data_IF_975595857588
#
_entry.id   IF_975595857588
#
_cell.length_a   1.000
_cell.length_b   1.000
_cell.length_c   1.000
_cell.angle_alpha   90.00
_cell.angle_beta   90.00
_cell.angle_gamma   90.00
#
_symmetry.space_group_name_H-M   'P 1'
#
loop_
_entity.id
_entity.type
_entity.pdbx_description
1 polymer ?
#
# COMPACT_ATOMS: atom_id res chain seq x y z
N UNK A 1 9.98 10.87 -17.56
CA UNK A 1 9.94 9.36 -17.56
C UNK A 1 11.18 8.95 -18.69
N UNK A 2 12.18 7.83 -18.45
CA UNK A 2 12.73 7.47 -20.10
C UNK A 2 12.21 6.95 -20.72
N UNK A 3 12.89 7.41 -22.02
CA UNK A 3 12.50 6.70 -23.22
C UNK A 3 11.84 4.90 -23.71
N UNK A 4 12.93 4.48 -22.86
CA UNK A 4 13.04 3.38 -22.59
C UNK A 4 11.53 2.53 -21.65
N UNK A 5 11.12 3.11 -20.86
CA UNK A 5 9.83 2.96 -19.70
C UNK A 5 8.94 3.40 -20.56
N UNK A 6 8.93 4.21 -21.48
CA UNK A 6 7.76 4.76 -22.63
C UNK A 6 7.35 3.37 -23.18
N UNK A 7 8.59 3.04 -23.72
CA UNK A 7 8.93 2.36 -24.99
C UNK A 7 7.89 0.73 -24.42
N UNK A 8 8.32 0.70 -23.50
CA UNK A 8 7.98 -0.71 -22.98
C UNK A 8 6.47 -0.48 -22.41
N UNK A 9 6.21 0.42 -21.69
CA UNK A 9 4.50 0.57 -21.45
C UNK A 9 3.56 0.66 -22.59
N UNK A 10 4.33 0.93 -23.80
CA UNK A 10 3.56 0.89 -25.01
C UNK A 10 3.62 -0.13 -26.14
N UNK A 11 4.58 -1.39 -25.73
CA UNK A 11 4.75 -2.59 -26.10
C UNK A 11 4.43 -3.74 -25.21
N UNK A 12 4.66 -3.78 -23.95
CA UNK A 12 4.65 -5.03 -22.95
C UNK A 12 3.45 -5.25 -22.77
N UNK A 13 2.65 -4.42 -22.30
CA UNK A 13 1.11 -4.89 -22.08
C UNK A 13 0.20 -4.72 -22.92
N UNK A 14 -1.43 -5.37 -22.59
CA UNK A 14 -2.29 -5.44 -23.91
C UNK A 14 -2.53 -3.72 -23.98
N UNK A 15 -2.92 -3.27 -24.81
CA UNK A 15 -3.01 -2.20 -25.21
C UNK A 15 -4.72 -1.74 -24.17
N UNK A 16 -5.53 -2.81 -24.25
CA UNK A 16 -6.55 -2.45 -23.18
C UNK A 16 -6.44 -2.34 -21.78
N UNK A 17 -5.60 -2.76 -21.55
CA UNK A 17 -5.06 -2.89 -19.79
C UNK A 17 -4.44 -1.62 -19.67
N UNK A 18 -3.35 -1.08 -20.75
CA UNK A 18 -3.25 -0.11 -20.35
C UNK A 18 -3.88 1.11 -20.36
N UNK A 19 -4.77 0.70 -21.59
CA UNK A 19 -5.68 2.13 -21.14
C UNK A 19 -7.14 2.11 -20.42
N UNK A 20 -7.16 1.07 -19.71
CA UNK A 20 -7.71 1.06 -18.37
C UNK A 20 -7.10 1.19 -17.34
N UNK A 21 -5.70 0.99 -17.11
CA UNK A 21 -4.54 1.78 -16.63
C UNK A 21 -4.44 3.35 -16.69
N UNK A 22 -4.35 3.63 -17.74
CA UNK A 22 -4.04 5.24 -18.06
C UNK A 22 -5.14 5.78 -17.08
N UNK A 23 -6.93 5.27 -17.44
CA UNK A 23 -8.00 6.09 -17.64
C UNK A 23 -8.38 6.03 -15.95
N UNK A 24 -8.58 4.35 -15.75
CA UNK A 24 -9.25 4.22 -14.26
C UNK A 24 -8.27 4.39 -13.00
N UNK A 25 -6.84 4.35 -13.36
CA UNK A 25 -6.32 3.88 -12.07
C UNK A 25 -5.45 6.09 -12.36
N UNK A 26 -4.66 6.06 -13.70
CA UNK A 26 -4.50 7.62 -13.90
C UNK A 26 -5.03 8.64 -13.59
N UNK A 27 -6.18 8.37 -14.80
CA UNK A 27 -7.34 10.13 -14.73
C UNK A 27 -8.05 10.10 -13.98
N UNK A 28 -8.64 9.00 -13.27
CA UNK A 28 -9.71 8.94 -12.55
C UNK A 28 -8.94 9.00 -11.27
N UNK A 29 -8.04 8.43 -10.81
CA UNK A 29 -6.81 8.81 -9.50
C UNK A 29 -7.19 9.96 -9.56
N UNK A 30 -6.33 10.60 -10.31
CA UNK A 30 -5.65 11.90 -9.96
C UNK A 30 -7.10 12.81 -9.84
N UNK A 31 -8.73 13.27 -10.48
CA UNK A 31 -10.08 13.25 -10.16
C UNK A 31 -10.44 12.93 -8.72
N UNK A 32 -10.11 12.21 -8.28
CA UNK A 32 -10.28 10.89 -6.96
C UNK A 32 -9.38 12.27 -5.67
N UNK A 33 -7.99 12.09 -6.09
CA UNK A 33 -7.51 13.46 -5.44
C UNK A 33 -7.77 14.54 -5.31
N UNK A 34 -8.19 15.21 -6.14
CA UNK A 34 -8.55 17.18 -6.45
C UNK A 34 -10.55 16.94 -6.04
N UNK A 35 -10.80 16.06 -5.83
CA UNK A 35 -12.06 15.77 -5.21
C UNK A 35 -11.99 16.13 -3.69
N UNK A 36 -11.07 15.09 -3.24
CA UNK A 36 -10.52 14.75 -1.84
C UNK A 36 -10.12 16.07 -1.31
N UNK A 37 -9.05 16.62 -1.99
CA UNK A 37 -8.54 18.01 -1.66
C UNK A 37 -9.25 19.37 -1.34
N UNK A 38 -10.86 18.85 -2.33
CA UNK A 38 -11.84 20.13 -2.64
C UNK A 38 -12.46 19.49 -1.22
N UNK A 39 -13.02 18.72 -0.77
CA UNK A 39 -13.55 18.11 0.41
C UNK A 39 -13.00 18.62 2.14
N UNK A 40 -11.43 18.63 1.88
CA UNK A 40 -10.31 18.95 2.70
C UNK A 40 -10.90 20.65 3.43
N UNK A 41 -11.04 21.42 1.92
CA UNK A 41 -10.76 23.14 2.28
C UNK A 41 -12.69 23.14 3.00
N UNK A 42 -13.73 21.99 2.91
CA UNK A 42 -14.94 22.50 3.17
C UNK A 42 -14.65 21.15 4.96
N UNK A 43 -13.74 20.71 5.50
CA UNK A 43 -14.32 20.00 6.21
C UNK A 43 -14.59 18.53 6.59
N UNK A 44 -14.38 18.44 5.24
CA UNK A 44 -15.04 16.71 4.89
C UNK A 44 -13.54 16.37 4.81
N UNK A 45 -13.26 14.56 4.90
CA UNK A 45 -13.25 13.47 4.81
C UNK A 45 -12.92 12.22 4.11
N UNK A 46 -14.19 11.79 3.75
CA UNK A 46 -14.38 10.80 2.66
C UNK A 46 -13.02 11.09 1.84
N UNK A 47 -12.17 9.40 2.01
CA UNK A 47 -11.28 9.51 1.51
C UNK A 47 -11.39 9.52 -0.19
N UNK A 48 -9.91 9.67 -0.82
CA UNK A 48 -9.89 9.10 -2.41
C UNK A 48 -9.27 7.79 -2.62
N UNK A 49 -9.07 6.87 -2.08
CA UNK A 49 -8.96 5.50 -1.89
C UNK A 49 -9.25 5.01 -0.92
N UNK A 50 -9.00 3.43 -1.34
CA UNK A 50 -9.06 2.56 0.43
C UNK A 50 -8.21 1.38 -0.07
N UNK A 51 -7.16 1.07 1.15
CA UNK A 51 -6.99 -0.20 1.34
C UNK A 51 -8.08 -1.15 1.79
N UNK A 52 -8.18 -2.27 1.43
CA UNK A 52 -9.30 -3.46 1.97
C UNK A 52 -8.64 -4.67 2.07
N UNK A 53 -8.52 -4.76 3.02
CA UNK A 53 -8.23 -6.57 3.33
C UNK A 53 -9.23 -7.71 3.01
N UNK A 54 -9.42 -8.27 2.28
CA UNK A 54 -10.29 -8.81 2.10
C UNK A 54 -10.31 -10.17 3.12
N UNK A 55 -9.48 -10.38 3.42
CA UNK A 55 -9.29 -12.44 3.77
C UNK A 55 -8.19 -11.72 5.09
N UNK A 56 -7.76 -12.48 6.59
CA UNK A 56 -7.07 -12.83 6.88
C UNK A 56 -5.87 -13.76 6.88
N UNK A 57 -6.79 -14.83 5.78
CA UNK A 57 -6.29 -16.42 5.21
C UNK A 57 -4.45 -15.87 4.76
N UNK A 58 -3.73 -16.75 4.84
CA UNK A 58 -2.10 -16.59 4.35
C UNK A 58 -1.54 -17.98 3.89
N UNK A 59 -1.09 -18.02 2.74
CA UNK A 59 -0.04 -19.01 2.63
C UNK A 59 1.37 -19.12 3.15
N UNK A 60 1.74 -17.96 3.74
CA UNK A 60 3.06 -17.54 4.34
C UNK A 60 2.82 -16.67 6.00
N UNK A 61 4.07 -17.05 6.24
CA UNK A 61 4.01 -16.56 8.15
C UNK A 61 5.32 -15.56 8.08
N UNK A 62 4.81 -14.44 7.72
CA UNK A 62 6.13 -13.13 7.49
C UNK A 62 6.67 -12.53 8.62
N UNK A 63 7.82 -12.20 8.62
CA UNK A 63 8.66 -11.73 10.09
C UNK A 63 8.03 -10.71 9.70
N UNK A 64 7.50 -9.93 10.56
CA UNK A 64 6.81 -8.37 10.55
C UNK A 64 5.64 -8.33 9.83
N UNK A 65 4.99 -9.50 9.88
CA UNK A 65 3.87 -9.31 9.00
C UNK A 65 2.69 -8.58 10.35
N UNK A 66 1.97 -7.34 10.29
CA UNK A 66 0.88 -6.82 11.06
C UNK A 66 -0.04 -7.77 10.94
N UNK A 67 -1.01 -8.61 9.83
CA UNK A 67 -1.73 -9.62 9.60
C UNK A 67 -1.75 -11.05 10.42
N UNK A 68 -2.24 -11.08 11.04
CA UNK A 68 -3.30 -12.30 12.16
C UNK A 68 -3.84 -12.75 11.77
N UNK A 69 -3.32 -14.31 11.30
CA UNK A 69 -3.76 -15.15 10.52
C UNK A 69 -4.86 -15.94 11.48
N UNK A 70 -6.50 -16.16 11.62
CA UNK A 70 -6.97 -16.93 11.88
C UNK A 70 -7.54 -18.51 11.77
N UNK A 71 -7.87 -18.76 12.27
CA UNK A 71 -8.99 -20.36 11.58
C UNK A 71 -9.94 -20.94 12.55
N UNK A 72 -11.36 -20.32 12.04
CA UNK A 72 -11.55 -19.93 10.50
C UNK A 72 -10.76 -18.75 10.32
N UNK A 73 -10.62 -18.66 8.67
CA UNK A 73 -9.78 -17.08 8.73
C UNK A 73 -11.17 -15.92 8.91
N UNK A 74 -11.38 -14.56 8.68
CA UNK A 74 -11.79 -13.52 9.06
C UNK A 74 -11.57 -12.87 7.44
N UNK A 75 -13.26 -13.03 6.94
CA UNK A 75 -13.57 -12.37 5.78
C UNK A 75 -14.25 -11.50 5.46
N UNK A 76 -14.01 -10.27 4.35
CA UNK A 76 -15.47 -9.13 4.35
C UNK A 76 -16.34 -10.54 3.75
N UNK A 77 -17.66 -10.12 3.76
CA UNK A 77 -18.80 -10.36 2.85
C UNK A 77 -19.07 -10.30 1.56
N UNK A 78 -18.81 -11.13 0.45
CA UNK A 78 -18.82 -10.33 -1.22
C UNK A 78 -19.69 -9.41 -0.96
N UNK A 79 -20.76 -9.81 -0.85
CA UNK A 79 -21.88 -8.07 -0.87
C UNK A 79 -21.68 -7.33 0.19
N UNK A 80 -20.92 -7.10 0.77
CA UNK A 80 -20.34 -5.90 2.06
C UNK A 80 -19.06 -5.52 1.26
N UNK A 81 -18.49 -6.20 0.37
CA UNK A 81 -17.05 -5.71 -0.40
C UNK A 81 -17.71 -4.89 -1.68
N UNK A 82 -18.94 -5.23 -2.00
CA UNK A 82 -19.69 -4.90 -3.15
C UNK A 82 -20.64 -3.49 -3.39
N UNK A 83 -21.04 -3.77 -2.08
CA UNK A 83 -21.79 -1.89 -1.71
C UNK A 83 -20.53 -0.84 -1.28
N UNK A 84 -19.60 -1.54 -0.06
CA UNK A 84 -17.92 -0.69 -0.36
C UNK A 84 -17.54 0.04 -1.74
N UNK A 85 -17.33 -0.66 -2.38
CA UNK A 85 -16.60 -0.09 -3.87
C UNK A 85 -17.95 0.57 -4.46
N UNK A 86 -18.98 0.06 -4.29
CA UNK A 86 -20.59 0.88 -4.76
C UNK A 86 -20.51 2.35 -3.72
N UNK A 87 -20.94 2.31 -3.11
CA UNK A 87 -20.59 3.94 -2.29
C UNK A 87 -19.35 4.43 -2.46
N UNK A 88 -18.20 3.72 -2.22
CA UNK A 88 -16.82 5.06 -2.85
C UNK A 88 -17.21 5.45 -4.29
N UNK A 89 -17.54 4.96 -5.09
CA UNK A 89 -17.78 4.83 -6.73
C UNK A 89 -18.68 6.45 -6.67
N UNK A 90 -19.74 5.99 -5.68
CA UNK A 90 -20.92 7.93 -5.67
C UNK A 90 -20.25 9.11 -5.25
N UNK A 91 -18.96 8.91 -4.08
CA UNK A 91 -18.38 9.56 -3.44
C UNK A 91 -17.10 10.17 -4.49
N UNK A 92 -16.91 9.24 -5.50
CA UNK A 92 -15.86 9.65 -7.08
C UNK A 92 -14.37 8.95 -6.48
N UNK A 93 -14.20 8.11 -5.46
CA UNK A 93 -13.21 7.31 -4.96
C UNK A 93 -13.31 5.99 -6.27
N UNK A 94 -12.16 5.92 -7.18
CA UNK A 94 -12.27 4.71 -8.33
C UNK A 94 -11.08 4.09 -8.10
N UNK A 95 -10.52 4.17 -7.23
CA UNK A 95 -9.05 3.44 -6.92
C UNK A 95 -9.21 2.49 -5.57
N UNK A 96 -8.72 1.25 -5.64
CA UNK A 96 -8.83 0.28 -4.53
C UNK A 96 -7.44 -0.25 -4.09
N UNK A 97 -6.48 -0.59 -3.00
CA UNK A 97 -5.74 -1.63 -2.81
C UNK A 97 -6.52 -2.52 -2.29
N UNK A 98 -5.66 -4.23 -3.26
CA UNK A 98 -6.57 -5.10 -2.21
C UNK A 98 -5.72 -5.76 -1.51
N UNK A 99 -5.74 -5.93 0.23
CA UNK A 99 -4.97 -7.02 0.55
C UNK A 99 -5.53 -7.97 1.19
N UNK A 100 -5.16 -8.63 1.80
CA UNK A 100 -5.22 -9.64 2.78
C UNK A 100 -4.50 -10.45 3.97
N UNK A 101 -4.23 -11.22 4.25
CA UNK A 101 -3.49 -12.44 4.55
C UNK A 101 -2.94 -12.05 2.66
N UNK A 102 -3.19 -13.18 2.05
CA UNK A 102 -3.15 -13.21 0.78
C UNK A 102 -4.29 -13.48 0.26
N UNK A 103 -4.33 -12.16 -0.55
CA UNK A 103 -5.72 -12.01 -1.34
C UNK A 103 -6.37 -12.70 -2.59
N UNK A 104 -5.54 -13.87 -2.87
CA UNK A 104 -6.01 -14.79 -3.66
C UNK A 104 -6.52 -16.08 -3.70
N UNK A 105 -6.54 -15.99 -2.38
CA UNK A 105 -6.98 -17.14 -1.20
C UNK A 105 -8.38 -16.80 -0.73
N UNK A 106 -9.26 -15.77 -1.32
CA UNK A 106 -10.37 -14.98 -1.17
C UNK A 106 -11.57 -15.24 -2.43
N UNK A 107 -12.63 -15.93 -1.53
CA UNK A 107 -13.55 -17.09 -2.79
C UNK A 107 -14.60 -15.28 -3.53
N UNK A 108 -14.47 -15.37 -4.77
CA UNK A 108 -15.32 -14.20 -5.51
C UNK A 108 -14.74 -13.06 -5.47
N UNK A 109 -13.38 -12.71 -5.15
CA UNK A 109 -12.61 -11.82 -5.84
C UNK A 109 -12.94 -11.40 -7.08
N UNK A 110 -12.95 -12.21 -8.04
CA UNK A 110 -12.79 -11.57 -9.47
C UNK A 110 -14.21 -11.36 -10.17
N UNK A 111 -15.51 -11.53 -9.27
CA UNK A 111 -16.66 -11.25 -9.58
C UNK A 111 -17.28 -10.08 -9.14
N UNK A 112 -16.11 -9.49 -7.95
CA UNK A 112 -16.66 -8.07 -7.44
C UNK A 112 -15.75 -7.14 -8.03
N UNK A 113 -14.56 -7.63 -9.12
CA UNK A 113 -13.34 -6.92 -9.93
C UNK A 113 -14.53 -6.48 -11.36
N UNK A 114 -15.10 -7.69 -11.48
CA UNK A 114 -15.86 -7.72 -12.91
C UNK A 114 -17.20 -6.71 -13.03
N UNK A 115 -17.72 -6.66 -11.49
CA UNK A 115 -18.80 -6.11 -11.36
C UNK A 115 -18.47 -4.30 -11.34
N UNK A 116 -17.06 -4.35 -11.33
CA UNK A 116 -16.81 -2.53 -11.22
C UNK A 116 -15.91 -2.37 -12.04
N UNK A 117 -16.20 -2.48 -13.63
CA UNK A 117 -15.04 -2.53 -14.89
C UNK A 117 -14.01 -0.82 -14.81
N UNK A 118 -15.32 -0.07 -14.11
CA UNK A 118 -14.74 1.70 -14.23
C UNK A 118 -13.36 1.87 -12.98
N UNK A 119 -13.53 0.97 -12.04
CA UNK A 119 -12.76 0.82 -11.42
C UNK A 119 -11.08 0.64 -11.33
N UNK A 120 -10.11 0.60 -10.63
CA UNK A 120 -8.98 0.38 -10.88
C UNK A 120 -8.32 -0.56 -9.81
N UNK A 121 -8.08 -1.82 -9.38
CA UNK A 121 -7.22 -2.94 -8.27
C UNK A 121 -6.03 -3.01 -8.52
N UNK A 122 -5.44 -2.42 -7.52
CA UNK A 122 -4.14 -2.45 -7.72
C UNK A 122 -4.42 -3.91 -6.16
N UNK A 123 -3.61 -4.64 -6.44
CA UNK A 123 -3.76 -6.00 -5.78
C UNK A 123 -2.30 -6.28 -5.31
N UNK A 124 -2.26 -6.70 -4.07
CA UNK A 124 -0.76 -6.88 -3.00
C UNK A 124 -0.89 -8.53 -2.84
N UNK A 125 -0.21 -8.81 -3.25
CA UNK A 125 -0.14 -10.29 -3.63
C UNK A 125 1.48 -10.87 -2.84
N UNK A 126 1.49 -12.24 -2.72
CA UNK A 126 3.00 -12.61 -2.97
C UNK A 126 3.56 -13.42 -4.22
N UNK A 127 2.59 -13.35 -4.77
CA UNK A 127 2.40 -14.16 -6.38
C UNK A 127 2.49 -15.41 -6.76
N UNK A 128 2.63 -16.25 -5.62
CA UNK A 128 2.60 -17.71 -5.42
C UNK A 128 1.53 -18.02 -6.37
N UNK A 129 0.72 -17.46 -5.71
CA UNK A 129 -1.42 -18.18 -6.30
C UNK A 129 -1.48 -17.69 -8.01
N UNK A 130 -0.27 -16.68 -8.48
CA UNK A 130 -0.68 -16.57 -9.91
C UNK A 130 -0.09 -17.52 -11.15
N UNK A 131 -1.06 -18.76 -11.55
CA UNK A 131 -0.87 -19.29 -12.25
C UNK A 131 -0.80 -19.01 -13.06
N UNK A 132 -0.62 -19.07 -14.90
CA UNK A 132 -1.10 -18.51 -16.07
C UNK A 132 -2.14 -18.89 -16.35
N UNK A 133 -3.42 -19.36 -15.56
CA UNK A 133 -5.13 -19.20 -15.88
C UNK A 133 -5.70 -17.76 -14.47
N UNK A 134 -5.03 -18.09 -13.54
CA UNK A 134 -5.27 -17.23 -12.77
C UNK A 134 -4.35 -15.59 -13.15
N UNK A 135 -3.65 -15.50 -14.22
CA UNK A 135 -3.13 -14.27 -15.11
C UNK A 135 -3.66 -13.79 -15.86
N UNK A 136 -4.91 -15.52 -16.84
CA UNK A 136 -5.56 -14.92 -18.06
C UNK A 136 -6.69 -14.37 -17.82
N UNK A 137 -7.35 -14.82 -16.27
CA UNK A 137 -8.42 -14.12 -16.19
C UNK A 137 -8.40 -12.84 -15.08
N UNK A 138 -7.11 -12.44 -14.52
CA UNK A 138 -6.78 -10.89 -14.57
C UNK A 138 -6.77 -9.95 -16.03
N UNK A 139 -6.50 -10.42 -17.00
CA UNK A 139 -6.10 -9.91 -18.26
C UNK A 139 -7.47 -9.89 -18.79
N UNK A 140 -8.54 -10.79 -18.84
CA UNK A 140 -9.82 -11.11 -19.18
C UNK A 140 -10.66 -9.69 -18.79
N UNK A 141 -10.76 -9.61 -17.37
CA UNK A 141 -11.08 -8.41 -16.89
C UNK A 141 -10.73 -7.38 -16.87
N UNK A 142 -9.22 -7.11 -16.58
CA UNK A 142 -8.34 -5.86 -17.12
C UNK A 142 -8.28 -4.41 -16.40
N UNK A 143 -8.86 -4.25 -15.10
CA UNK A 143 -9.08 -3.92 -14.30
C UNK A 143 -8.25 -4.00 -13.17
N UNK A 144 -7.27 -5.06 -13.31
CA UNK A 144 -6.65 -5.46 -11.91
C UNK A 144 -5.04 -5.18 -12.59
N UNK A 145 -4.36 -4.63 -11.56
CA UNK A 145 -2.71 -4.76 -11.56
C UNK A 145 -2.32 -5.65 -10.43
N UNK A 146 -1.82 -6.42 -10.43
CA UNK A 146 -0.92 -7.55 -9.62
C UNK A 146 0.63 -6.37 -8.98
N UNK A 147 0.37 -6.30 -7.60
CA UNK A 147 1.74 -5.55 -7.25
C UNK A 147 2.21 -6.79 -6.35
N UNK A 148 3.61 -7.63 -6.66
CA UNK A 148 3.67 -8.67 -6.19
C UNK A 148 5.01 -8.29 -5.34
N UNK A 149 5.20 -8.79 -4.24
CA UNK A 149 5.55 -8.78 -3.18
C UNK A 149 7.22 -9.63 -2.74
N UNK A 150 8.73 -8.79 -3.36
CA UNK A 150 9.24 -9.44 -3.21
C UNK A 150 10.43 -8.87 -1.83
N UNK A 151 10.30 -9.76 -0.94
CA UNK A 151 11.17 -9.22 0.34
C UNK A 151 12.71 -9.61 0.73
N UNK A 152 13.27 -10.64 -0.47
CA UNK A 152 14.94 -10.45 -0.39
C UNK A 152 15.18 -11.31 -1.88
N UNK A 153 16.54 -11.84 -1.96
CA UNK A 153 17.14 -12.96 -2.84
C UNK A 153 17.05 -14.00 -2.40
N UNK A 154 16.39 -15.25 -3.02
CA UNK A 154 16.62 -16.66 -2.46
C UNK A 154 16.43 -16.40 -0.85
N UNK A 155 17.26 -17.24 -0.21
CA UNK A 155 17.54 -17.21 1.04
C UNK A 155 16.73 -16.26 1.41
N UNK A 156 16.49 -15.26 1.69
CA UNK A 156 16.36 -13.28 2.29
C UNK A 156 15.45 -13.64 2.25
N UNK A 157 14.22 -14.02 0.68
CA UNK A 157 12.96 -13.92 0.59
C UNK A 157 12.42 -15.38 1.79
N UNK A 158 12.86 -16.60 1.92
CA UNK A 158 12.53 -17.50 2.61
C UNK A 158 12.33 -16.76 4.29
N UNK A 159 13.07 -16.51 4.54
CA UNK A 159 13.53 -16.22 5.97
C UNK A 159 12.56 -15.32 6.02
N UNK A 160 12.53 -13.86 5.68
CA UNK A 160 11.55 -12.67 5.63
C UNK A 160 10.20 -13.42 5.53
N UNK A 161 9.80 -14.75 4.62
CA UNK A 161 8.35 -14.49 4.39
C UNK A 161 8.16 -15.80 4.89
N UNK A 162 8.99 -16.11 5.48
CA UNK A 162 8.53 -17.88 6.35
C UNK A 162 8.08 -18.74 5.60
N UNK A 163 8.76 -19.06 4.60
CA UNK A 163 8.32 -20.28 3.59
C UNK A 163 9.69 -20.91 2.88
N UNK A 164 9.56 -21.76 1.98
CA UNK A 164 10.03 -22.10 1.32
C UNK A 164 10.69 -21.77 -0.20
N UNK A 165 11.52 -21.51 -0.83
CA UNK A 165 11.64 -20.57 -2.64
C UNK A 165 10.62 -19.75 -3.03
N UNK A 166 10.53 -18.80 -1.99
CA UNK A 166 9.37 -18.21 -2.07
C UNK A 166 9.45 -17.07 -3.39
N UNK A 167 11.24 -16.64 -3.53
CA UNK A 167 11.34 -15.75 -3.93
C UNK A 167 11.40 -16.23 -5.81
N UNK A 168 12.13 -17.90 -6.21
CA UNK A 168 11.08 -17.93 -7.01
C UNK A 168 9.82 -18.19 -7.48
N UNK A 169 9.12 -18.87 -6.18
CA UNK A 169 7.37 -18.87 -6.90
C UNK A 169 6.78 -17.45 -6.69
N UNK A 170 7.03 -16.76 -6.38
CA UNK A 170 7.02 -15.42 -6.87
C UNK A 170 7.80 -14.45 -8.14
N UNK A 171 8.66 -14.62 -8.22
CA UNK A 171 9.31 -14.79 -9.77
C UNK A 171 8.26 -15.81 -10.98
N UNK A 172 7.55 -16.81 -10.48
CA UNK A 172 6.73 -17.70 -11.57
C UNK A 172 6.12 -16.89 -11.97
N UNK A 173 5.01 -16.19 -10.88
CA UNK A 173 3.91 -15.11 -11.05
C UNK A 173 4.25 -14.08 -11.98
N UNK A 174 5.28 -13.31 -11.39
CA UNK A 174 5.75 -12.27 -12.22
C UNK A 174 6.22 -12.62 -13.97
N UNK A 175 6.12 -14.03 -13.87
CA UNK A 175 6.62 -14.53 -15.65
C UNK A 175 4.88 -15.09 -15.73
N UNK A 176 4.22 -15.65 -15.18
CA UNK A 176 2.85 -15.50 -15.82
C UNK A 176 1.77 -14.26 -16.00
N UNK A 177 2.43 -12.91 -15.05
CA UNK A 177 1.77 -11.63 -15.55
C UNK A 177 2.34 -11.23 -16.95
N UNK A 178 3.63 -11.50 -17.41
CA UNK A 178 4.11 -10.44 -17.86
C UNK A 178 4.26 -11.98 -19.41
N UNK A 179 3.67 -13.17 -19.23
CA UNK A 179 3.53 -13.48 -20.80
C UNK A 179 2.18 -13.41 -20.73
N UNK A 180 1.21 -12.91 -20.10
CA UNK A 180 -0.42 -12.73 -20.28
C UNK A 180 -0.29 -11.38 -20.36
N UNK A 181 0.58 -10.50 -20.37
CA UNK A 181 0.79 -9.12 -20.70
C UNK A 181 -0.07 -8.14 -19.86
N UNK A 182 0.11 -7.94 -18.72
CA UNK A 182 -0.57 -7.52 -17.61
C UNK A 182 -0.52 -6.28 -17.40
N UNK A 183 -0.41 -5.18 -16.94
CA UNK A 183 0.19 -4.24 -16.17
C UNK A 183 0.73 -4.79 -14.91
N UNK A 184 2.09 -4.56 -14.63
CA UNK A 184 2.12 -5.36 -13.02
C UNK A 184 3.34 -4.98 -12.36
N UNK A 185 3.60 -5.00 -11.23
CA UNK A 185 4.50 -4.11 -10.64
C UNK A 185 4.97 -5.08 -9.54
N UNK A 186 6.27 -4.87 -8.97
CA UNK A 186 6.94 -5.43 -7.64
C UNK A 186 6.73 -4.26 -6.64
N UNK A 187 6.43 -4.92 -5.11
CA UNK A 187 6.41 -3.90 -4.00
C UNK A 187 7.89 -4.68 -3.27
N UNK A 188 8.64 -3.82 -2.37
CA UNK A 188 9.46 -4.21 -1.37
C UNK A 188 9.40 -3.53 -0.02
N UNK A 189 9.48 -4.49 1.14
CA UNK A 189 9.49 -3.43 2.60
C UNK A 189 10.97 -3.78 2.63
N UNK A 190 11.49 -2.60 2.13
CA UNK A 190 13.13 -2.15 2.66
C UNK A 190 13.34 -2.79 4.10
N UNK A 191 14.56 -3.04 4.46
CA UNK A 191 14.46 -3.50 6.11
C UNK A 191 15.92 -3.62 6.22
N UNK A 192 16.77 -3.83 6.85
CA UNK A 192 18.30 -3.88 7.27
C UNK A 192 18.93 -5.23 6.45
N UNK A 193 18.15 -6.08 6.66
CA UNK A 193 18.56 -7.76 5.58
C UNK A 193 18.47 -7.67 4.44
N UNK A 194 17.80 -6.64 3.54
CA UNK A 194 17.57 -6.77 2.68
C UNK A 194 17.73 -5.36 1.45
N UNK A 195 17.90 -4.51 2.67
CA UNK A 195 18.08 -3.13 1.59
C UNK A 195 19.61 -3.23 0.62
N UNK A 196 20.62 -4.01 0.78
CA UNK A 196 22.08 -3.96 -0.35
C UNK A 196 21.26 -5.17 -1.90
N UNK A 197 20.47 -5.21 -1.08
CA UNK A 197 20.10 -6.37 -2.43
C UNK A 197 18.86 -5.80 -3.22
N UNK A 198 17.88 -4.85 -2.59
CA UNK A 198 16.55 -4.28 -3.31
C UNK A 198 16.63 -2.76 -3.59
N UNK A 199 17.45 -2.32 -3.01
CA UNK A 199 17.85 -0.60 -2.78
C UNK A 199 19.13 -0.55 -4.13
N UNK A 200 19.49 -1.65 -5.23
CA UNK A 200 20.64 -0.84 -5.96
C UNK A 200 19.98 -1.15 -7.42
N UNK A 201 20.90 -0.97 -8.62
CA UNK A 201 20.21 -0.67 -10.19
C UNK A 201 20.22 -1.84 -10.74
N UNK A 202 20.79 -2.90 -10.22
CA UNK A 202 20.70 -4.30 -10.63
C UNK A 202 19.53 -4.48 -10.80
N UNK A 203 19.22 -4.76 -8.90
CA UNK A 203 17.39 -5.32 -8.83
C UNK A 203 16.64 -4.37 -9.80
N UNK A 204 17.01 -3.09 -9.76
CA UNK A 204 15.39 -2.25 -10.47
C UNK A 204 15.61 -2.50 -12.06
N UNK A 205 17.10 -2.51 -12.71
CA UNK A 205 16.89 -2.57 -13.78
C UNK A 205 16.55 -4.64 -14.08
N UNK A 206 16.73 -5.62 -13.09
CA UNK A 206 16.30 -7.02 -13.25
C UNK A 206 14.76 -7.22 -12.52
N UNK A 207 13.91 -6.89 -12.28
CA UNK A 207 12.38 -6.36 -12.11
C UNK A 207 11.93 -5.65 -13.72
N UNK A 208 12.41 -4.67 -14.16
CA UNK A 208 11.76 -4.17 -15.47
C UNK A 208 12.30 -5.32 -16.82
N UNK A 209 13.54 -5.93 -16.55
CA UNK A 209 13.83 -6.90 -17.57
C UNK A 209 12.48 -7.99 -17.37
N UNK A 210 12.09 -8.29 -16.42
CA UNK A 210 11.23 -9.27 -16.02
C UNK A 210 9.81 -8.94 -16.45
N UNK A 211 9.46 -7.74 -17.02
CA UNK A 211 8.32 -7.50 -17.36
C UNK A 211 7.47 -6.43 -16.07
N UNK A 212 8.09 -6.31 -14.82
CA UNK A 212 7.43 -5.31 -13.99
C UNK A 212 7.61 -3.64 -14.56
N UNK A 213 6.45 -3.00 -14.74
CA UNK A 213 6.42 -1.95 -15.10
C UNK A 213 5.98 -0.29 -13.83
N UNK A 214 5.96 -0.86 -12.79
CA UNK A 214 6.37 -0.28 -11.74
C UNK A 214 7.25 -1.02 -10.56
N UNK A 215 7.57 -0.05 -9.15
CA UNK A 215 8.24 -0.55 -8.51
C UNK A 215 8.00 -0.07 -7.50
N UNK A 216 7.06 -0.79 -6.11
CA UNK A 216 6.97 0.37 -4.87
C UNK A 216 8.22 -0.17 -3.78
N UNK A 217 8.51 0.91 -3.17
CA UNK A 217 9.61 0.98 -1.92
C UNK A 217 9.12 1.36 -0.90
N UNK A 218 8.19 0.33 0.24
CA UNK A 218 7.87 0.55 1.26
C UNK A 218 9.26 0.40 2.55
N UNK A 219 9.08 1.05 3.34
CA UNK A 219 10.14 1.05 4.59
C UNK A 219 9.55 0.40 5.86
N UNK A 220 10.07 -0.84 6.23
CA UNK A 220 9.45 -2.02 6.94
C UNK A 220 9.23 -1.41 8.22
N UNK A 221 7.90 -1.26 8.72
CA UNK A 221 7.54 -1.06 9.85
C UNK A 221 7.36 -2.49 10.74
N UNK A 222 8.16 -2.29 12.61
CA UNK A 222 8.46 -3.30 13.53
C UNK A 222 7.00 -3.49 13.69
N UNK A 223 5.94 -4.24 13.57
CA UNK A 223 4.65 -4.41 14.01
C UNK A 223 4.24 -5.28 14.15
N UNK A 224 3.22 -5.90 14.53
CA UNK A 224 1.99 -7.30 14.57
C UNK A 224 2.96 -8.15 15.65
N UNK A 225 2.37 -9.80 15.92
CA UNK A 225 2.59 -10.70 16.46
C UNK A 225 4.43 -11.09 16.72
N UNK A 226 5.14 -10.66 15.72
CA UNK A 226 6.37 -10.95 15.44
C UNK A 226 7.41 -9.62 15.02
N UNK A 227 7.28 -8.57 15.52
CA UNK A 227 7.92 -7.40 14.52
C UNK A 227 8.61 -7.05 14.06
N UNK A 228 10.41 -8.04 14.97
CA UNK A 228 11.79 -7.68 14.85
C UNK A 228 12.73 -6.71 14.80
N UNK A 229 12.00 -5.88 15.58
CA UNK A 229 12.43 -4.20 15.63
C UNK A 229 13.90 -4.03 14.98
N UNK A 230 14.79 -4.44 15.36
CA UNK A 230 16.60 -4.89 14.65
C UNK A 230 16.48 -4.72 13.46
N UNK A 231 15.67 -5.07 12.25
CA UNK A 231 15.24 -5.02 11.03
C UNK A 231 14.72 -3.41 10.62
N UNK A 232 14.44 -2.74 11.29
CA UNK A 232 13.93 -1.83 10.89
C UNK A 232 15.26 -0.68 10.59
N UNK A 233 15.25 0.26 9.74
CA UNK A 233 16.29 1.06 9.39
C UNK A 233 16.71 1.85 10.17
N UNK A 234 17.94 2.49 10.32
CA UNK A 234 18.21 3.54 11.12
C UNK A 234 17.99 4.77 9.93
N UNK A 235 18.34 5.86 10.42
CA UNK A 235 18.09 7.13 9.86
C UNK A 235 19.33 7.64 8.27
N UNK A 236 19.80 7.47 8.82
CA UNK A 236 20.98 7.23 7.33
C UNK A 236 20.29 6.21 6.29
N UNK A 237 19.96 4.95 6.61
CA UNK A 237 19.96 4.11 6.04
C UNK A 237 18.25 4.57 5.20
N UNK A 238 17.90 5.02 5.76
CA UNK A 238 16.22 5.84 5.28
C UNK A 238 16.91 7.23 4.23
N UNK A 239 17.91 7.85 5.03
CA UNK A 239 17.93 8.99 4.02
C UNK A 239 18.66 8.41 2.55
N UNK A 240 19.11 7.48 2.72
CA UNK A 240 20.19 6.43 1.34
C UNK A 240 19.20 6.15 0.59
N UNK A 241 18.33 5.88 1.35
CA UNK A 241 17.12 4.89 0.56
C UNK A 241 16.62 5.80 -0.65
N UNK A 242 15.93 6.83 -0.05
CA UNK A 242 15.35 8.20 -0.67
C UNK A 242 16.44 8.50 -1.69
N UNK A 243 17.65 9.06 -1.39
CA UNK A 243 18.67 9.21 -2.65
C UNK A 243 18.62 8.24 -3.54
N UNK A 244 18.70 6.94 -2.99
CA UNK A 244 18.53 6.39 -4.27
C UNK A 244 17.41 6.12 -5.11
N UNK A 245 16.18 6.14 -4.49
CA UNK A 245 15.11 6.30 -5.39
C UNK A 245 14.70 7.53 -6.38
N UNK A 246 15.28 9.02 -6.01
CA UNK A 246 15.81 10.05 -6.42
C UNK A 246 16.20 10.08 -7.71
N UNK A 247 17.69 8.97 -7.50
CA UNK A 247 18.29 9.20 -8.45
C UNK A 247 17.92 8.40 -9.30
N UNK A 248 17.68 7.11 -9.38
CA UNK A 248 17.16 6.05 -10.42
C UNK A 248 16.03 6.77 -10.93
N UNK A 249 15.06 7.50 -10.47
CA UNK A 249 14.22 7.68 -11.06
C UNK A 249 14.36 8.43 -12.50
N UNK A 250 15.75 8.91 -12.55
CA UNK A 250 15.67 9.49 -13.60
C UNK A 250 16.35 9.00 -15.27
N UNK A 251 16.87 7.56 -14.91
CA UNK A 251 17.53 6.14 -16.02
C UNK A 251 16.54 5.66 -15.49
N UNK A 252 15.92 5.00 -14.59
CA UNK A 252 15.05 3.70 -14.70
C UNK A 252 14.34 3.11 -15.99
N UNK A 253 14.57 1.82 -16.40
CA UNK A 253 13.13 1.38 -17.60
C UNK A 253 11.68 1.10 -16.97
N UNK A 254 11.63 1.59 -15.36
CA UNK A 254 10.46 0.70 -14.96
C UNK A 254 10.13 2.10 -13.57
N UNK A 255 8.67 2.48 -13.50
CA UNK A 255 8.57 3.42 -12.66
C UNK A 255 8.37 3.13 -11.24
N UNK A 256 9.60 3.55 -10.50
CA UNK A 256 9.81 4.10 -8.64
C UNK A 256 9.08 4.64 -8.29
N UNK A 257 8.75 4.12 -7.14
CA UNK A 257 6.88 4.63 -6.64
C UNK A 257 7.24 4.49 -5.00
N UNK A 258 6.95 5.41 -4.30
CA UNK A 258 7.19 5.86 -2.85
C UNK A 258 5.90 6.62 -2.60
N UNK A 259 5.43 6.34 -1.53
CA UNK A 259 4.04 7.10 -0.53
C UNK A 259 4.11 7.92 0.42
N UNK A 260 5.24 8.72 1.14
CA UNK A 260 5.84 9.01 2.11
C UNK A 260 6.63 10.14 2.13
N UNK A 261 6.91 10.56 1.02
CA UNK A 261 7.56 11.96 1.15
C UNK A 261 6.57 12.94 -0.23
N UNK A 262 7.01 14.50 0.25
CA UNK A 262 6.56 14.98 -1.34
C UNK A 262 7.26 15.11 -2.64
N UNK A 263 7.41 16.25 -3.09
CA UNK A 263 8.18 16.66 -4.40
C UNK A 263 9.45 17.21 -4.03
N UNK A 264 9.21 18.44 -2.67
CA UNK A 264 10.00 18.70 -2.23
C UNK A 264 11.08 17.92 -1.02
N UNK A 265 10.72 16.61 -0.87
CA UNK A 265 11.36 15.09 0.27
C UNK A 265 11.16 15.65 1.55
N UNK A 266 10.03 16.22 2.15
CA UNK A 266 9.24 16.58 3.43
C UNK A 266 8.52 14.87 3.41
N UNK A 267 8.51 14.64 4.46
CA UNK A 267 7.61 13.88 4.80
C UNK A 267 6.25 13.78 5.03
N UNK A 268 5.64 12.94 4.41
CA UNK A 268 4.26 12.69 4.93
C UNK A 268 3.91 11.22 5.36
N UNK A 269 2.41 11.53 6.43
CA UNK A 269 1.80 10.85 6.81
C UNK A 269 0.28 10.38 5.92
N UNK A 270 -0.43 9.40 5.25
CA UNK A 270 -1.64 9.66 4.27
C UNK A 270 -2.77 9.14 5.04
N UNK A 271 -2.42 8.79 6.39
CA UNK A 271 -3.43 8.31 7.55
C UNK A 271 -3.73 9.84 8.15
N UNK A 272 -2.66 10.58 8.39
CA UNK A 272 -2.56 12.04 8.93
C UNK A 272 -3.58 12.73 8.54
N UNK A 273 -3.28 12.95 7.08
CA UNK A 273 -3.89 13.84 6.08
C UNK A 273 -5.36 13.37 6.16
N UNK A 274 -5.82 11.72 6.35
CA UNK A 274 -7.28 11.06 5.69
C UNK A 274 -7.66 10.68 4.28
N UNK A 275 -6.67 11.37 3.33
CA UNK A 275 -6.62 10.61 2.25
C UNK A 275 -6.97 8.95 2.02
N UNK A 276 -6.69 8.32 2.66
CA UNK A 276 -7.03 7.08 2.61
C UNK A 276 -7.16 6.40 3.76
N UNK A 277 -7.67 4.97 4.24
CA UNK A 277 -7.70 4.51 5.45
C UNK A 277 -7.48 2.92 5.25
N UNK A 278 -7.75 1.77 5.82
CA UNK A 278 -7.78 0.84 5.38
C UNK A 278 -9.11 -0.02 6.39
N UNK A 279 -9.57 -0.86 5.65
CA UNK A 279 -10.48 -1.32 5.72
C UNK A 279 -10.14 -3.21 6.61
N UNK A 280 -10.69 -3.48 7.26
CA UNK A 280 -9.89 -5.05 7.90
C UNK A 280 -11.85 -6.06 7.27
N UNK A 281 -10.69 -6.88 7.53
CA UNK A 281 -11.73 -8.11 6.85
C UNK A 281 -13.04 -8.37 7.91
N UNK A 282 -13.27 -8.10 9.07
CA UNK A 282 -14.52 -7.51 9.88
C UNK A 282 -14.67 -6.20 9.34
N UNK A 283 -14.41 -5.78 8.61
CA UNK A 283 -15.19 -4.20 8.42
C UNK A 283 -14.71 -3.03 8.93
N UNK A 284 -13.66 -2.96 10.13
CA UNK A 284 -13.14 -2.18 10.86
C UNK A 284 -12.25 -0.79 9.95
N UNK A 285 -12.81 0.31 10.29
CA UNK A 285 -11.77 1.33 9.49
C UNK A 285 -10.91 2.07 10.30
N UNK A 286 -9.70 1.11 9.94
CA UNK A 286 -8.46 1.71 10.80
C UNK A 286 -7.55 2.47 9.96
N UNK A 287 -7.10 3.42 10.47
CA UNK A 287 -5.63 4.59 10.04
C UNK A 287 -5.11 4.21 9.10
N UNK A 288 -4.78 3.49 9.12
CA UNK A 288 -3.94 2.41 7.63
C UNK A 288 -3.44 1.46 8.36
N UNK A 289 -2.98 0.70 7.02
CA UNK A 289 -3.17 -1.08 7.12
C UNK A 289 -2.22 -1.71 8.34
N UNK A 290 -0.90 -1.35 8.88
CA UNK A 290 -0.38 -1.38 9.97
C UNK A 290 -0.53 -0.91 11.21
N UNK A 291 -2.08 0.31 11.25
CA UNK A 291 -2.45 0.61 12.39
C UNK A 291 -3.89 -0.05 12.91
N UNK A 292 -3.80 -1.00 13.34
CA UNK A 292 -5.16 -2.08 13.35
C UNK A 292 -6.11 -2.05 14.52
N UNK A 293 -6.66 -0.77 14.94
CA UNK A 293 -7.37 -0.28 15.49
C UNK A 293 -8.39 0.50 15.20
N UNK A 294 -9.82 0.19 15.60
CA UNK A 294 -10.56 1.26 14.96
C UNK A 294 -11.98 1.46 16.58
N UNK A 295 -12.78 2.57 16.09
CA UNK A 295 -14.11 2.84 16.69
C UNK A 295 -15.34 2.62 15.84
N UNK A 296 -14.72 2.78 14.39
CA UNK A 296 -15.95 2.81 13.33
C UNK A 296 -15.85 1.40 12.70
N UNK A 297 -16.97 1.08 12.27
CA UNK A 297 -17.05 -0.15 11.38
C UNK A 297 -18.27 0.17 10.23
N UNK A 298 -17.45 -0.45 8.70
CA UNK A 298 -18.19 -0.06 7.76
C UNK A 298 -19.83 -0.97 7.51
N UNK A 299 -19.97 -1.86 8.16
CA UNK A 299 -21.05 -2.59 8.83
C UNK A 299 -22.06 -3.13 7.36
N UNK A 300 -22.85 -3.41 6.81
CA UNK A 300 -22.69 -3.78 5.39
C UNK A 300 -22.48 -3.30 4.12
N UNK A 301 -21.47 -2.37 4.32
CA UNK A 301 -20.79 -1.51 3.43
C UNK A 301 -21.49 -0.24 2.71
N UNK A 302 -22.99 0.38 3.76
CA UNK A 302 -23.70 1.42 3.34
C UNK A 302 -23.34 2.69 4.23
N UNK A 303 -23.75 3.76 3.64
CA UNK A 303 -24.16 4.95 4.67
C UNK A 303 -21.93 5.79 4.84
N UNK A 304 -21.61 4.96 4.34
CA UNK A 304 -20.21 5.49 4.43
C UNK A 304 -19.47 6.94 4.31
N UNK A 305 -20.42 7.73 3.91
CA UNK A 305 -19.95 9.46 3.84
C UNK A 305 -20.12 9.58 5.51
N UNK A 306 -21.45 9.59 5.76
CA UNK A 306 -21.25 9.92 6.82
C UNK A 306 -20.76 9.05 8.12
N UNK A 307 -20.25 7.92 8.04
CA UNK A 307 -19.22 7.33 9.00
C UNK A 307 -17.75 7.93 8.56
N UNK A 308 -17.26 8.28 7.58
CA UNK A 308 -16.01 8.98 7.33
C UNK A 308 -15.53 10.12 7.86
N UNK A 309 -17.00 10.58 7.58
CA UNK A 309 -17.26 12.38 7.90
C UNK A 309 -16.92 12.79 9.53
N UNK A 310 -18.11 11.87 10.29
CA UNK A 310 -18.78 11.95 11.34
C UNK A 310 -17.40 11.35 12.55
N UNK A 311 -16.80 10.43 11.99
CA UNK A 311 -15.96 9.47 13.11
C UNK A 311 -14.95 10.62 13.86
N UNK A 312 -15.32 11.22 14.84
CA UNK A 312 -14.58 12.26 16.04
C UNK A 312 -13.47 11.13 16.21
N UNK A 313 -12.91 9.95 15.82
CA UNK A 313 -11.82 8.96 16.75
C UNK A 313 -10.87 9.19 15.29
N UNK A 314 -11.18 9.00 13.99
CA UNK A 314 -9.94 9.39 13.17
C UNK A 314 -9.91 11.22 13.34
N UNK A 315 -10.45 11.79 13.63
CA UNK A 315 -10.66 13.07 13.40
C UNK A 315 -9.38 13.81 14.84
N UNK A 316 -9.63 12.87 15.53
CA UNK A 316 -8.39 13.26 17.06
C UNK A 316 -6.97 12.42 16.20
N UNK A 317 -7.38 11.37 15.71
CA UNK A 317 -6.16 10.91 15.17
C UNK A 317 -5.08 11.34 14.65
N UNK A 318 -5.63 12.21 13.16
CA UNK A 318 -5.24 13.02 12.51
C UNK A 318 -4.91 14.14 13.55
N UNK A 319 -5.17 14.44 13.91
CA UNK A 319 -4.75 16.08 14.77
C UNK A 319 -3.71 15.51 15.72
N UNK A 320 -3.72 14.38 16.31
CA UNK A 320 -2.61 14.20 17.03
C UNK A 320 -1.20 13.19 16.24
N UNK A 321 -1.52 12.63 15.38
CA UNK A 321 -0.19 12.70 14.43
C UNK A 321 0.29 13.68 13.83
N UNK A 322 -0.67 14.89 13.40
CA UNK A 322 -0.04 15.94 12.58
C UNK A 322 0.24 17.08 13.96
N UNK A 323 -0.11 16.69 15.34
CA UNK A 323 0.64 17.50 16.38
C UNK A 323 1.86 16.77 16.52
N UNK A 324 2.12 15.85 16.19
CA UNK A 324 3.30 14.44 16.96
C UNK A 324 4.62 14.83 15.49
N UNK A 325 4.12 14.93 14.84
CA UNK A 325 5.31 14.31 13.58
C UNK A 325 4.88 14.08 11.97
N UNK A 326 5.47 14.63 11.27
CA UNK A 326 5.29 14.32 9.80
C UNK A 326 5.58 13.41 9.06
N UNK A 327 6.50 12.19 9.77
CA UNK A 327 6.69 11.03 9.32
C UNK A 327 5.67 9.71 9.85
N UNK A 328 6.66 8.80 10.36
CA UNK A 328 5.37 7.41 10.82
C UNK A 328 5.24 7.57 12.51
N UNK A 329 4.22 7.71 12.80
CA UNK A 329 3.69 8.18 14.39
C UNK A 329 3.92 6.52 14.90
N UNK A 330 4.42 5.56 14.78
CA UNK A 330 4.81 3.79 14.80
C UNK A 330 6.13 3.63 15.03
N UNK A 331 6.88 4.83 14.59
CA UNK A 331 8.25 4.09 14.25
C UNK A 331 8.83 5.23 15.10
N UNK A 332 8.06 6.44 15.11
CA UNK A 332 8.75 7.35 15.97
C UNK A 332 8.67 7.92 17.36
N UNK A 333 7.18 7.77 17.54
CA UNK A 333 6.68 7.73 18.99
C UNK A 333 5.06 6.68 19.56
N UNK A 334 5.74 5.05 19.03
CA UNK A 334 4.81 4.10 19.42
C UNK A 334 4.12 4.11 21.29
N UNK A 335 4.97 5.16 21.93
CA UNK A 335 4.70 5.12 23.13
C UNK A 335 3.09 6.36 23.13
N UNK A 336 3.29 7.44 22.29
CA UNK A 336 2.09 8.35 22.66
C UNK A 336 0.88 7.51 21.41
N UNK A 337 1.53 6.79 20.76
CA UNK A 337 0.46 6.20 19.74
C UNK A 337 -0.25 5.22 21.03
N UNK A 338 0.35 4.41 21.48
CA UNK A 338 -0.47 3.65 22.92
C UNK A 338 -1.41 4.32 23.50
N UNK A 339 -0.89 5.40 24.38
CA UNK A 339 -1.96 6.45 25.17
C UNK A 339 -2.75 6.65 24.38
N UNK A 340 -2.80 7.51 23.19
CA UNK A 340 -3.93 7.40 22.40
C UNK A 340 -5.24 6.77 22.03
N UNK A 341 -4.63 5.30 21.87
CA UNK A 341 -5.73 3.62 21.76
C UNK A 341 -6.63 3.59 23.36
N UNK A 342 -5.65 4.17 24.20
CA UNK A 342 -5.75 3.31 25.60
C UNK A 342 -7.16 4.87 25.59
N UNK A 343 -6.93 5.89 25.72
CA UNK A 343 -7.51 7.43 25.60
C UNK A 343 -8.90 7.55 25.30
N UNK A 344 -8.68 6.82 23.99
CA UNK A 344 -10.29 6.37 23.27
C UNK A 344 -10.11 5.36 23.79
N UNK A 345 -10.40 4.23 24.22
CA UNK A 345 -11.23 3.29 24.22
C UNK A 345 -10.72 2.44 22.88
N UNK A 346 -10.17 2.30 22.38
CA UNK A 346 -9.94 2.12 20.89
C UNK A 346 -9.98 0.43 20.45
N UNK A 347 -11.12 -0.45 19.99
CA UNK A 347 -10.69 -1.82 19.87
C UNK A 347 -9.38 -2.01 19.06
N UNK A 348 -8.98 -3.01 19.50
CA UNK A 348 -7.66 -3.92 18.94
C UNK A 348 -8.45 -5.00 18.03
N UNK A 349 -8.51 -4.22 16.51
CA UNK A 349 -9.15 -4.96 15.27
C UNK A 349 -8.13 -5.68 14.99
N UNK A 350 -6.94 -5.89 14.99
CA UNK A 350 -5.98 -7.37 14.86
C UNK A 350 -6.49 -8.06 15.30
N UNK A 351 -7.61 -8.50 16.57
CA UNK A 351 -8.00 -9.51 16.80
C UNK A 351 -6.92 -10.77 17.52
N UNK A 352 -5.58 -10.20 17.76
CA UNK A 352 -4.55 -10.36 18.51
C UNK A 352 -4.91 -10.60 20.29
N UNK A 353 -5.97 -8.79 20.55
CA UNK A 353 -5.27 -8.65 22.21
C UNK A 353 -4.11 -8.26 22.82
N UNK A 354 -3.15 -7.81 22.00
CA UNK A 354 -2.04 -7.91 22.23
C UNK A 354 -1.28 -6.35 22.02
N UNK A 355 -2.18 -5.66 21.07
CA UNK A 355 -1.28 -4.48 20.20
C UNK A 355 -1.08 -3.04 21.15
N UNK A 356 -1.57 -2.85 22.67
CA UNK A 356 -1.08 -1.79 23.21
C UNK A 356 0.11 -2.30 24.01
N UNK A 357 0.40 -3.48 24.21
CA UNK A 357 1.39 -4.22 24.86
C UNK A 357 2.16 -4.48 23.78
N UNK A 358 2.33 -4.53 22.52
CA UNK A 358 3.28 -4.37 21.39
C UNK A 358 3.68 -3.23 21.33
N UNK A 359 3.03 -2.07 20.91
CA UNK A 359 3.22 -0.64 20.91
C UNK A 359 4.31 -0.44 22.26
N UNK A 360 4.14 -0.49 23.27
CA UNK A 360 4.27 -0.16 24.67
C UNK A 360 5.68 -1.12 24.46
N UNK A 361 6.09 -2.21 24.03
CA UNK A 361 7.44 -2.55 23.74
C UNK A 361 7.87 -1.94 23.16
N UNK A 362 7.63 -1.45 22.30
CA UNK A 362 8.55 -0.64 20.96
C UNK A 362 9.12 0.67 21.23
N UNK A 363 10.34 0.48 21.30
CA UNK A 363 11.60 1.45 20.62
C UNK A 363 11.17 2.34 19.43
N UNK A 364 11.88 3.91 19.39
CA UNK A 364 12.12 4.43 18.37
C UNK A 364 13.02 3.80 17.48
N UNK A 365 12.80 3.92 16.24
CA UNK A 365 13.42 3.86 14.63
C UNK A 365 13.35 4.39 13.55
N UNK A 366 14.40 4.57 12.44
CA UNK A 366 14.37 5.55 11.94
C UNK A 366 13.56 5.39 10.91
N UNK A 367 12.67 6.81 10.56
CA UNK A 367 11.55 7.03 10.08
C UNK A 367 11.61 7.99 8.97
N UNK A 368 10.75 8.10 7.87
CA UNK A 368 10.75 9.19 6.56
C UNK A 368 11.04 10.20 6.76
N UNK A 369 10.60 10.91 8.12
CA UNK A 369 11.00 12.18 8.63
C UNK A 369 12.62 12.88 8.94
N UNK A 370 13.28 13.45 8.37
CA UNK A 370 14.58 13.39 8.54
C UNK A 370 15.16 14.90 8.55
N UNK A 371 14.52 15.73 9.01
CA UNK A 371 14.92 17.16 9.64
C UNK A 371 16.33 17.96 8.70
N UNK A 372 16.74 18.72 7.85
CA UNK A 372 17.63 18.84 7.49
C UNK A 372 17.88 17.86 6.24
N UNK A 373 17.78 16.43 6.16
CA UNK A 373 18.13 15.71 5.30
C UNK A 373 17.16 15.27 4.23
N UNK A 374 16.26 16.50 3.90
CA UNK A 374 15.21 16.96 2.72
C UNK A 374 15.60 16.54 1.29
N UNK A 375 15.31 15.20 0.61
CA UNK A 375 15.51 15.39 -1.01
C UNK A 375 14.94 15.20 -1.99
N UNK A 376 15.12 16.90 -1.97
CA UNK A 376 13.75 17.12 -3.48
C UNK A 376 13.34 15.82 -4.29
N UNK A 377 12.85 16.11 -5.55
CA UNK A 377 12.68 15.20 -6.78
C UNK A 377 12.98 15.85 -7.56
N UNK A 378 14.46 14.83 -8.33
CA UNK A 378 14.79 15.28 -9.38
C UNK A 378 14.45 15.50 -10.86
N UNK A 379 13.44 14.95 -10.69
CA UNK A 379 13.04 14.29 -12.24
C UNK A 379 11.01 14.87 -12.28
N UNK A 380 11.17 16.41 -13.52
CA UNK A 380 9.81 16.99 -12.94
C UNK A 380 8.79 15.90 -13.52
N UNK A 381 8.53 14.62 -14.10
CA UNK A 381 7.53 13.99 -14.30
C UNK A 381 7.37 13.42 -12.59
N UNK A 382 7.69 13.18 -11.90
CA UNK A 382 7.68 12.75 -10.77
C UNK A 382 7.59 14.03 -9.49
N UNK A 383 7.97 15.20 -9.88
CA UNK A 383 7.37 16.65 -9.17
C UNK A 383 6.02 17.00 -9.45
N UNK A 384 5.18 16.48 -10.84
CA UNK A 384 4.02 16.29 -11.50
C UNK A 384 3.22 15.13 -10.79
N UNK A 385 4.00 13.74 -10.77
CA UNK A 385 3.08 12.79 -10.42
C UNK A 385 2.93 12.87 -8.87
N UNK A 386 3.85 13.18 -7.96
CA UNK A 386 3.63 13.66 -6.57
C UNK A 386 3.06 14.67 -7.04
N UNK A 387 2.07 15.97 -6.00
CA UNK A 387 0.85 16.19 -6.46
C UNK A 387 -0.14 16.16 -6.66
N UNK A 388 -0.69 15.20 -7.94
CA UNK A 388 -1.19 15.07 -9.20
C UNK A 388 -2.07 13.23 -8.44
N UNK A 389 -1.26 12.58 -7.76
CA UNK A 389 -1.17 10.98 -7.97
C UNK A 389 -1.16 10.30 -6.35
N UNK A 390 -1.07 9.43 -6.49
CA UNK A 390 -1.32 8.48 -5.52
C UNK A 390 -0.11 8.50 -4.05
N UNK A 391 1.00 9.16 -5.07
CA UNK A 391 2.67 8.51 -4.43
C UNK A 391 3.60 9.68 -4.08
N UNK A 392 2.59 11.05 -3.63
CA UNK A 392 3.68 12.30 -2.77
C UNK A 392 2.54 13.58 -2.89
N UNK A 393 1.61 13.22 -1.99
CA UNK A 393 -0.01 14.14 -2.25
C UNK A 393 0.59 15.53 -1.60
N UNK A 394 0.91 16.65 -2.85
CA UNK A 394 0.63 18.47 -2.62
C UNK A 394 -0.99 18.46 -2.20
N UNK A 395 -0.86 17.64 -0.61
CA UNK A 395 -2.02 18.11 -0.56
C UNK A 395 -1.83 18.96 0.75
N UNK A 396 -0.78 19.80 1.61
CA UNK A 396 0.11 20.15 2.37
C UNK A 396 -0.30 22.09 2.47
N UNK A 397 -0.50 22.57 0.90
CA UNK A 397 -0.69 23.84 0.64
C UNK A 397 -0.75 24.24 -1.02
#
# INVERSE_FOLDING_TARGET
>A
MSATLMKRLMTEPDKRLLWKFAYNFGYKGMRSIERFQKRLKQGEYFPAFLFISVTNACNLACQGCWVSQSNPPKEIAPGTLDNLITECKKQGSYFFGILGGEPLLYDGLFEVFEKHPECYFLLFTNGMMITDAVAKEMRRIGNISPLISIEGLEEVSDVRRGGESVYQQSMMGLANCTRNRLVTGVCTSVCKSNIDDLANEKFVNEVARLGAHYLWYYIYRPVGPNPTPSLALNSEQVTDLRRFMVDVRRKAPIMVVDAYWDDQGAALCPAAVGIANHISPDGYIEPCPPLQFAKDNIGDGTGLYDIFNNSEFLAKFRSMCTATTQGCIIMEHPGKLAEFIESEDATDSSGRGTLLQELGCMGSCGSHHQPGKEIPERSWAYRFAKKHWFFGFGAYG
#
